data_IF_936895260552
#
_entry.id   IF_936895260552
#
_cell.length_a   1.000
_cell.length_b   1.000
_cell.length_c   1.000
_cell.angle_alpha   90.00
_cell.angle_beta   90.00
_cell.angle_gamma   90.00
#
_symmetry.space_group_name_H-M   'P 1'
#
loop_
_entity.id
_entity.type
_entity.pdbx_description
1 polymer ?
#
# COMPACT_ATOMS: atom_id res chain seq x y z
N UNK A 1 -16.64 6.90 3.81
CA UNK A 1 -14.92 6.92 3.60
C UNK A 1 -14.31 5.06 4.24
N UNK A 2 -13.82 4.31 3.65
CA UNK A 2 -13.44 3.51 3.79
C UNK A 2 -12.27 3.03 4.72
N UNK A 3 -12.67 2.20 5.69
CA UNK A 3 -11.59 2.29 6.96
C UNK A 3 -9.96 1.61 6.45
N UNK A 4 -9.00 2.38 6.43
CA UNK A 4 -7.80 1.98 6.54
C UNK A 4 -7.61 0.52 7.18
N UNK A 5 -7.15 -0.38 6.34
CA UNK A 5 -6.64 -1.95 7.04
C UNK A 5 -4.98 -1.93 6.35
N UNK A 6 -4.45 -2.93 7.62
CA UNK A 6 -3.45 -2.97 7.32
C UNK A 6 -3.20 -4.27 6.49
N UNK A 7 -2.07 -4.26 5.79
CA UNK A 7 -1.31 -5.13 4.13
C UNK A 7 -0.13 -5.26 4.40
N UNK A 8 0.88 -6.21 4.27
CA UNK A 8 2.26 -6.81 3.69
C UNK A 8 2.15 -6.81 2.21
N UNK A 9 3.05 -5.82 1.97
CA UNK A 9 3.64 -5.95 0.54
C UNK A 9 4.42 -7.27 0.31
N UNK A 10 3.71 -7.78 -0.93
CA UNK A 10 4.02 -9.01 -1.67
C UNK A 10 4.68 -9.43 -2.93
N UNK A 11 4.37 -8.05 -3.62
CA UNK A 11 5.07 -7.63 -4.61
C UNK A 11 4.72 -6.01 -4.73
N UNK A 12 5.98 -5.68 -5.54
CA UNK A 12 6.65 -4.38 -5.58
C UNK A 12 7.46 -3.97 -6.70
N UNK A 13 6.46 -3.60 -7.57
CA UNK A 13 7.36 -3.11 -8.74
C UNK A 13 8.60 -2.23 -8.49
N UNK A 14 9.64 -1.70 -9.77
CA UNK A 14 10.73 -0.94 -9.42
C UNK A 14 10.21 0.62 -9.09
N UNK A 15 9.08 0.83 -9.77
CA UNK A 15 8.48 2.33 -8.89
C UNK A 15 8.00 2.17 -7.88
N UNK A 16 7.37 1.19 -6.90
CA UNK A 16 6.93 0.93 -5.75
C UNK A 16 7.89 1.16 -5.07
N UNK A 17 8.68 -0.02 -5.33
CA UNK A 17 10.32 0.13 -4.48
C UNK A 17 11.00 1.47 -4.53
N UNK A 18 11.13 2.33 -5.08
CA UNK A 18 11.78 3.53 -5.10
C UNK A 18 11.15 4.86 -4.04
N UNK A 19 9.68 4.78 -4.02
CA UNK A 19 8.79 4.84 -3.15
C UNK A 19 8.69 4.42 -1.46
N UNK A 20 9.48 3.48 -1.55
CA UNK A 20 9.87 2.90 -0.37
C UNK A 20 8.70 1.95 -0.61
N UNK A 21 7.59 1.60 -0.67
CA UNK A 21 7.30 -0.26 -0.71
C UNK A 21 8.17 -1.58 -0.95
N UNK A 22 8.30 -1.57 -0.26
CA UNK A 22 9.33 -2.90 -0.03
C UNK A 22 8.28 -4.20 -0.24
N UNK A 23 8.67 -5.10 -0.48
CA UNK A 23 8.13 -6.76 -0.15
C UNK A 23 8.62 -6.85 1.18
N UNK A 24 7.61 -7.13 2.03
CA UNK A 24 7.74 -8.15 3.59
C UNK A 24 7.57 -6.13 3.92
N UNK A 25 7.17 -5.15 3.87
CA UNK A 25 6.71 -4.15 4.50
C UNK A 25 5.31 -3.78 4.47
N UNK A 26 4.87 -3.57 5.73
CA UNK A 26 3.52 -3.54 5.93
C UNK A 26 3.22 -1.25 5.37
N UNK A 27 1.91 -1.85 5.16
CA UNK A 27 1.13 -0.78 4.63
C UNK A 27 -0.19 -0.54 5.19
N UNK A 28 -0.78 0.98 5.37
CA UNK A 28 -1.84 0.82 5.48
C UNK A 28 -2.63 1.04 4.05
N UNK A 29 -4.01 0.78 3.54
CA UNK A 29 -4.11 1.01 2.31
C UNK A 29 -6.38 0.71 2.40
N UNK A 30 -6.65 1.57 1.49
CA UNK A 30 -8.33 1.51 1.57
C UNK A 30 -8.68 1.16 0.22
N UNK A 31 -9.88 0.60 0.71
CA UNK A 31 -10.27 0.34 -1.20
C UNK A 31 -10.06 1.42 -1.81
N UNK A 32 -9.67 1.58 -3.39
CA UNK A 32 -9.87 2.40 -4.54
C UNK A 32 -11.14 2.26 -4.99
N UNK A 33 -11.59 3.15 -5.66
CA UNK A 33 -12.60 3.20 -6.42
C UNK A 33 -12.63 1.67 -7.52
N UNK A 34 -11.59 1.16 -8.43
CA UNK A 34 -11.58 -0.05 -8.70
C UNK A 34 -12.05 -1.19 -7.49
N UNK A 35 -11.73 -1.89 -8.61
CA UNK A 35 -12.60 -3.73 -7.28
C UNK A 35 -11.19 -3.98 -7.21
N UNK A 36 -9.86 -4.18 -8.13
CA UNK A 36 -8.69 -4.55 -8.11
C UNK A 36 -7.58 -3.63 -7.42
N UNK A 37 -8.14 -2.85 -7.03
CA UNK A 37 -6.77 -1.21 -6.54
C UNK A 37 -7.10 -1.11 -4.94
N UNK A 38 -5.80 -1.09 -4.52
CA UNK A 38 -5.86 -0.54 -3.31
C UNK A 38 -5.31 0.94 -3.15
N UNK A 39 -5.88 1.60 -2.02
CA UNK A 39 -4.80 3.31 -2.17
C UNK A 39 -4.29 3.02 -0.84
N UNK A 40 -2.80 2.80 -0.92
CA UNK A 40 -1.99 3.02 0.24
C UNK A 40 -1.58 4.36 0.56
N UNK A 41 -2.53 4.57 1.75
CA UNK A 41 -1.95 5.85 2.52
C UNK A 41 -0.69 6.26 3.44
N UNK A 42 0.03 5.08 3.76
CA UNK A 42 0.60 4.89 5.17
C UNK A 42 1.76 3.99 4.65
N UNK A 43 2.76 3.69 4.53
CA UNK A 43 3.81 3.00 5.18
C UNK A 43 3.89 2.89 6.67
N UNK A 44 3.72 1.51 7.31
CA UNK A 44 3.47 1.20 8.81
C UNK A 44 5.24 0.63 9.22
N UNK A 45 5.92 1.84 9.94
CA UNK A 45 7.31 2.00 10.15
C UNK A 45 7.76 3.15 9.69
N UNK A 46 7.35 3.89 8.36
CA UNK A 46 7.88 5.47 7.81
C UNK A 46 7.41 6.72 8.73
N UNK A 47 8.34 7.18 9.64
CA UNK A 47 8.53 8.28 10.34
C UNK A 47 7.21 9.45 9.69
N UNK A 48 7.30 9.24 8.21
CA UNK A 48 6.02 10.23 7.30
C UNK A 48 5.20 9.50 6.78
N UNK A 49 3.54 9.58 6.67
CA UNK A 49 2.83 9.54 6.13
C UNK A 49 3.31 9.92 4.25
N UNK A 50 2.58 9.19 3.26
CA UNK A 50 2.63 9.10 2.00
C UNK A 50 2.44 10.80 1.80
N UNK A 51 3.12 11.49 1.05
CA UNK A 51 2.35 12.89 0.62
C UNK A 51 0.96 12.87 -0.60
N UNK A 52 1.25 11.00 -0.91
CA UNK A 52 0.16 11.68 -2.13
C UNK A 52 -0.44 9.88 -1.57
N UNK A 53 -1.88 9.20 -1.70
CA UNK A 53 -1.87 8.29 -1.76
C UNK A 53 -1.30 6.91 -2.99
N UNK A 54 -1.08 6.47 -2.59
CA UNK A 54 -0.43 5.74 -3.88
C UNK A 54 -1.20 4.21 -4.56
N UNK A 55 -1.57 4.25 -5.93
CA UNK A 55 -2.56 2.88 -6.23
C UNK A 55 -2.00 1.89 -6.47
N UNK A 56 -2.24 0.53 -5.82
CA UNK A 56 -1.61 -1.00 -5.94
C UNK A 56 -2.15 -1.42 -6.53
N UNK A 57 -2.13 -2.51 -7.05
CA UNK A 57 -2.97 -3.84 -7.45
C UNK A 57 -3.49 -4.19 -6.26
N UNK A 58 -4.49 -5.06 -5.68
CA UNK A 58 -4.96 -5.89 -4.50
C UNK A 58 -4.19 -6.99 -4.39
N UNK A 59 -3.49 -7.59 -5.57
CA UNK A 59 -2.76 -8.65 -5.62
C UNK A 59 -1.68 -8.75 -5.08
N UNK A 60 -0.51 -7.08 -5.07
CA UNK A 60 0.58 -6.92 -4.52
C UNK A 60 0.44 -6.52 -2.74
N UNK A 61 -0.39 -6.95 -2.47
CA UNK A 61 -0.90 -7.04 -1.21
C UNK A 61 -1.80 -7.66 -0.32
N UNK A 62 -0.96 -8.93 0.49
CA UNK A 62 -1.56 -9.63 1.33
C UNK A 62 -2.07 -9.55 2.51
N UNK A 63 -3.21 -9.10 2.73
CA UNK A 63 -3.66 -9.05 4.10
C UNK A 63 -2.89 -9.62 5.48
N UNK A 64 -2.44 -8.74 6.66
CA UNK A 64 -1.61 -8.90 7.35
C UNK A 64 -2.25 -9.59 8.63
#
# INVERSE_FOLDING_TARGET
MAAPKTYTVVEADFYDQQEGLKVGAKVEAIPAGSANQLLVTQIVGADFPLEEPYAVFSRQLQAA
#
